data_IF_910106539345
#
_entry.id   IF_910106539345
#
_cell.length_a   1.000
_cell.length_b   1.000
_cell.length_c   1.000
_cell.angle_alpha   90.00
_cell.angle_beta   90.00
_cell.angle_gamma   90.00
#
_symmetry.space_group_name_H-M   'P 1'
#
loop_
_entity.id
_entity.type
_entity.pdbx_description
1 polymer ?
#
# COMPACT_ATOMS: atom_id res chain seq x y z
N UNK A 1 -20.75 5.62 8.24
CA UNK A 1 -19.42 5.24 8.35
C UNK A 1 -19.28 4.66 6.69
N UNK A 2 -18.13 5.29 5.93
CA UNK A 2 -18.32 5.15 4.64
C UNK A 2 -17.29 3.99 4.26
N UNK A 3 -17.62 3.00 3.44
CA UNK A 3 -16.82 1.51 3.32
C UNK A 3 -15.26 1.89 3.17
N UNK A 4 -14.90 2.98 2.59
CA UNK A 4 -13.64 3.18 2.65
C UNK A 4 -13.04 3.68 3.98
N UNK A 5 -13.63 4.58 4.78
CA UNK A 5 -13.25 4.44 6.08
C UNK A 5 -13.50 3.54 7.20
N UNK A 6 -14.46 2.42 6.88
CA UNK A 6 -13.94 1.36 7.80
C UNK A 6 -12.47 0.77 7.52
N UNK A 7 -12.36 -0.11 6.23
CA UNK A 7 -11.79 -0.57 5.57
C UNK A 7 -10.55 -0.15 6.00
N UNK A 8 -10.19 1.42 5.97
CA UNK A 8 -8.88 1.90 6.41
C UNK A 8 -8.48 1.98 7.88
N UNK A 9 -9.99 1.72 8.69
CA UNK A 9 -9.67 2.10 10.28
C UNK A 9 -9.33 0.83 10.60
N UNK A 10 -9.77 -0.74 9.94
CA UNK A 10 -9.69 -1.54 10.00
C UNK A 10 -8.03 -2.54 10.12
N UNK A 11 -7.12 -1.70 8.91
CA UNK A 11 -6.09 -2.12 8.81
C UNK A 11 -5.36 -1.00 9.60
N UNK A 12 -4.95 0.17 10.11
CA UNK A 12 -4.67 1.02 10.46
C UNK A 12 -4.38 1.40 11.37
N UNK A 13 -6.30 1.23 12.15
CA UNK A 13 -6.54 1.84 13.50
C UNK A 13 -7.05 3.43 13.72
N UNK A 14 -6.50 3.72 12.16
CA UNK A 14 -7.02 5.48 12.09
C UNK A 14 -7.86 5.81 11.09
N UNK A 15 -8.24 7.15 11.15
CA UNK A 15 -9.49 7.46 10.60
C UNK A 15 -9.04 8.15 9.24
N UNK A 16 -9.06 7.86 7.95
CA UNK A 16 -8.60 8.69 7.11
C UNK A 16 -8.80 10.15 6.47
N UNK A 17 -7.49 10.86 6.32
CA UNK A 17 -8.29 11.98 5.85
C UNK A 17 -8.76 12.20 4.87
N UNK A 18 -9.41 13.28 4.48
CA UNK A 18 -10.61 13.85 3.22
C UNK A 18 -9.67 13.49 1.95
N UNK A 19 -8.76 14.02 2.00
CA UNK A 19 -7.46 14.03 0.36
C UNK A 19 -7.36 12.39 0.60
N UNK A 20 -6.78 11.41 1.18
CA UNK A 20 -6.80 9.97 1.04
C UNK A 20 -8.10 9.29 0.55
N UNK A 21 -9.34 9.48 1.52
CA UNK A 21 -10.37 9.29 0.85
C UNK A 21 -10.47 9.20 -0.89
N UNK A 22 -10.56 10.66 -1.48
CA UNK A 22 -10.57 11.40 -2.55
C UNK A 22 -9.66 10.32 -3.60
N UNK A 23 -8.21 10.37 -3.01
CA UNK A 23 -7.70 9.73 -3.60
C UNK A 23 -7.47 8.07 -3.14
N UNK A 24 -8.32 7.38 -2.83
CA UNK A 24 -8.42 6.13 -3.04
C UNK A 24 -9.87 5.77 -3.87
N UNK A 25 -10.91 6.69 -3.52
CA UNK A 25 -12.14 6.26 -4.59
C UNK A 25 -11.31 6.57 -6.00
N UNK A 26 -10.54 7.92 -6.52
CA UNK A 26 -10.14 7.81 -8.06
C UNK A 26 -9.23 6.61 -7.87
N UNK A 27 -8.51 6.25 -7.40
CA UNK A 27 -7.30 5.06 -7.60
C UNK A 27 -8.17 3.55 -7.76
N UNK A 28 -9.91 3.49 -7.26
CA UNK A 28 -9.90 2.53 -7.55
C UNK A 28 -11.24 2.49 -8.46
N UNK A 29 -11.18 3.72 -9.38
CA UNK A 29 -11.85 3.81 -10.35
C UNK A 29 -10.77 4.02 -11.45
N UNK A 30 -9.60 3.57 -11.34
CA UNK A 30 -8.62 3.22 -12.46
C UNK A 30 -7.97 4.36 -12.48
N UNK A 31 -8.13 5.21 -11.84
CA UNK A 31 -6.97 6.82 -12.42
C UNK A 31 -5.78 6.49 -12.34
N UNK A 32 -4.68 7.25 -12.84
CA UNK A 32 -3.17 7.29 -12.34
C UNK A 32 -3.49 8.75 -11.63
N UNK A 33 -2.98 8.91 -10.64
CA UNK A 33 -3.19 9.79 -9.56
C UNK A 33 -1.14 10.07 -9.24
N UNK A 34 -1.16 11.30 -9.02
CA UNK A 34 -0.26 12.73 -8.93
C UNK A 34 -0.80 13.43 -7.09
N UNK A 35 0.07 13.08 -6.25
CA UNK A 35 -0.82 13.38 -4.84
C UNK A 35 0.02 14.06 -4.13
N UNK A 36 -0.03 15.54 -4.27
CA UNK A 36 0.67 16.63 -3.67
C UNK A 36 0.42 16.49 -1.97
N UNK A 37 0.88 16.02 -0.86
CA UNK A 37 0.96 16.04 0.50
C UNK A 37 2.31 15.96 1.01
N UNK A 38 2.64 16.56 2.26
CA UNK A 38 3.50 16.76 3.06
C UNK A 38 3.89 15.26 3.54
N UNK A 39 5.54 15.15 3.95
CA UNK A 39 5.51 13.91 4.34
C UNK A 39 4.79 13.64 6.18
N UNK A 40 4.73 12.55 6.00
CA UNK A 40 4.12 12.20 7.39
C UNK A 40 2.30 12.65 7.65
N UNK A 41 1.66 12.79 6.22
CA UNK A 41 0.68 12.63 6.15
C UNK A 41 0.02 11.48 5.83
N UNK A 42 0.78 10.45 5.76
CA UNK A 42 0.18 8.71 5.29
C UNK A 42 -0.28 8.75 4.24
N UNK A 43 0.75 8.92 2.96
CA UNK A 43 0.63 8.76 1.70
C UNK A 43 0.50 7.36 1.43
N UNK A 44 1.37 6.34 2.01
CA UNK A 44 1.23 5.26 1.78
C UNK A 44 -0.20 4.61 1.78
N UNK A 45 -0.25 4.45 2.99
CA UNK A 45 -1.76 3.89 3.44
C UNK A 45 -3.14 4.31 2.49
N UNK A 46 -3.03 5.11 1.94
CA UNK A 46 -4.02 5.88 1.11
C UNK A 46 -3.82 4.83 -0.39
N UNK A 47 -2.97 3.69 -0.33
CA UNK A 47 -2.22 2.51 -1.15
C UNK A 47 -2.77 1.80 -0.93
N UNK A 48 -1.61 1.29 0.49
CA UNK A 48 -1.89 -0.12 0.86
C UNK A 48 -3.41 -0.42 0.85
N UNK A 49 -3.78 0.32 1.84
CA UNK A 49 -4.69 -0.32 2.67
C UNK A 49 -6.29 -0.02 1.46
N UNK A 50 -6.59 -0.27 -0.03
CA UNK A 50 -7.08 -0.02 -1.02
C UNK A 50 -6.78 -1.40 -1.66
N UNK A 51 -5.55 -1.42 -1.97
CA UNK A 51 -5.00 -2.74 -2.51
C UNK A 51 -4.89 -4.07 -1.72
N UNK A 52 -4.74 -4.21 -0.30
CA UNK A 52 -5.19 -4.98 0.40
C UNK A 52 -6.47 -5.42 0.74
N UNK A 53 -7.53 -4.78 0.28
CA UNK A 53 -9.01 -5.23 0.31
C UNK A 53 -9.32 -5.60 -1.14
N UNK A 54 -9.23 -5.12 -2.72
CA UNK A 54 -8.96 -4.98 -3.88
C UNK A 54 -8.59 -5.66 -4.70
N UNK A 55 -7.44 -6.14 -4.42
CA UNK A 55 -6.93 -7.14 -4.88
C UNK A 55 -7.48 -8.15 -5.28
N UNK A 56 -7.19 -8.67 -6.84
CA UNK A 56 -7.96 -9.58 -7.90
C UNK A 56 -9.87 -9.41 -7.82
N UNK A 57 -10.56 -8.28 -7.31
CA UNK A 57 -11.47 -7.50 -7.16
C UNK A 57 -11.54 -6.51 -8.45
N UNK A 58 -11.10 -5.33 -7.75
CA UNK A 58 -11.17 -3.98 -8.61
C UNK A 58 -9.65 -3.74 -9.37
N UNK A 59 -8.38 -4.04 -8.15
CA UNK A 59 -7.15 -3.89 -8.06
C UNK A 59 -6.28 -5.08 -9.00
N UNK A 60 -5.24 -4.93 -9.55
CA UNK A 60 -4.87 -5.63 -10.68
C UNK A 60 -4.06 -6.81 -9.27
N UNK A 61 -3.44 -8.31 -9.51
CA UNK A 61 -2.87 -9.38 -8.52
C UNK A 61 -1.60 -8.95 -7.90
N UNK A 62 -0.98 -8.20 -7.97
CA UNK A 62 0.13 -7.84 -7.67
C UNK A 62 0.40 -6.29 -7.79
N UNK A 63 0.90 -5.46 -6.45
CA UNK A 63 1.51 -4.01 -6.05
C UNK A 63 3.33 -4.27 -6.53
N UNK A 64 3.68 -3.46 -7.02
CA UNK A 64 5.01 -2.62 -7.12
C UNK A 64 5.13 -1.25 -6.27
N UNK A 65 5.79 -1.43 -5.26
CA UNK A 65 5.58 -0.32 -4.78
C UNK A 65 7.39 0.18 -4.75
N UNK A 66 7.83 1.47 -5.91
CA UNK A 66 9.08 1.81 -5.81
C UNK A 66 9.50 2.78 -4.69
N UNK A 67 10.61 3.13 -3.87
CA UNK A 67 10.91 3.81 -3.07
C UNK A 67 12.26 4.12 -3.04
N UNK A 68 12.76 5.59 -3.70
CA UNK A 68 14.31 6.05 -4.04
C UNK A 68 15.17 5.33 -2.67
N UNK A 69 14.92 5.04 -1.42
CA UNK A 69 16.20 4.41 -0.84
C UNK A 69 15.60 3.25 0.31
N UNK A 70 16.76 2.75 0.41
CA UNK A 70 16.17 1.51 1.10
C UNK A 70 15.60 1.74 2.39
N UNK A 71 16.25 2.17 3.50
CA UNK A 71 15.96 3.21 4.71
C UNK A 71 14.45 2.97 4.87
N UNK A 72 13.33 3.78 3.20
CA UNK A 72 12.40 3.71 3.08
C UNK A 72 11.67 2.41 2.80
N UNK A 73 12.53 1.90 1.65
CA UNK A 73 11.75 0.63 1.95
C UNK A 73 12.01 -0.68 2.96
N UNK A 74 12.66 -0.47 4.00
CA UNK A 74 12.60 -1.28 4.94
C UNK A 74 11.54 -0.87 6.02
N UNK A 75 11.19 0.60 6.16
CA UNK A 75 10.23 1.16 6.95
C UNK A 75 8.73 0.84 6.38
N UNK A 76 8.29 0.85 5.01
CA UNK A 76 7.31 0.68 4.60
C UNK A 76 7.48 -0.55 4.29
N UNK A 77 8.48 -1.48 4.22
CA UNK A 77 8.11 -2.95 4.30
C UNK A 77 7.77 -3.74 4.83
N UNK A 78 8.13 -3.16 6.37
CA UNK A 78 7.91 -3.72 7.71
C UNK A 78 6.11 -3.35 8.09
N UNK A 79 5.49 -2.02 7.56
CA UNK A 79 4.22 -1.75 7.91
C UNK A 79 3.55 -2.24 6.75
N UNK A 80 3.89 -2.57 5.56
CA UNK A 80 2.95 -3.53 4.28
C UNK A 80 2.70 -4.93 4.93
N UNK A 81 3.94 -5.86 5.66
CA UNK A 81 3.53 -7.18 5.92
C UNK A 81 2.70 -6.74 7.30
N UNK A 82 2.51 -5.83 8.26
CA UNK A 82 1.63 -6.09 8.96
C UNK A 82 0.52 -5.82 8.74
N UNK A 83 -0.02 -4.87 7.72
CA UNK A 83 -1.07 -4.39 7.13
C UNK A 83 -1.81 -5.61 6.44
N UNK A 84 -0.73 -6.25 5.24
CA UNK A 84 -1.09 -7.15 4.45
C UNK A 84 -1.76 -8.43 5.04
N UNK A 85 -1.15 -8.53 6.44
CA UNK A 85 -1.32 -9.73 7.48
C UNK A 85 -3.00 -10.02 7.53
N UNK A 86 -3.90 -8.98 7.57
CA UNK A 86 -5.30 -8.58 7.91
C UNK A 86 -5.37 -9.93 6.78
N UNK A 87 -5.39 -9.65 5.69
CA UNK A 87 -5.67 -10.68 4.50
C UNK A 87 -4.60 -11.87 4.04
N UNK A 88 -3.77 -11.73 4.50
CA UNK A 88 -2.67 -12.93 4.71
C UNK A 88 -2.08 -12.79 3.32
N UNK A 89 -1.82 -11.40 2.28
CA UNK A 89 -0.99 -11.34 1.50
C UNK A 89 0.37 -11.42 1.40
N UNK A 90 1.02 -11.73 0.92
CA UNK A 90 2.51 -11.77 0.62
C UNK A 90 3.31 -10.62 0.06
N UNK A 91 4.34 -10.46 1.18
CA UNK A 91 5.20 -9.29 1.18
C UNK A 91 6.31 -9.38 1.03
N UNK A 92 7.04 -8.65 -0.02
CA UNK A 92 8.56 -9.29 -0.24
C UNK A 92 9.08 -7.38 0.13
N UNK A 93 10.14 -7.41 0.58
CA UNK A 93 10.82 -6.47 0.32
C UNK A 93 12.44 -6.50 -0.09
N UNK A 94 12.32 -5.80 -1.17
CA UNK A 94 13.84 -5.77 -2.20
C UNK A 94 14.25 -4.95 -2.26
N UNK A 95 15.28 -4.98 -1.94
CA UNK A 95 16.75 -3.89 -2.34
C UNK A 95 18.02 -4.49 -2.84
N UNK A 96 19.36 -4.16 -3.49
CA UNK A 96 20.47 -4.32 -3.47
C UNK A 96 21.37 -4.88 -2.35
N UNK A 97 20.58 -4.71 -0.89
CA UNK A 97 21.54 -5.78 0.48
C UNK A 97 20.37 -6.90 0.90
N UNK A 98 19.14 -6.47 0.09
CA UNK A 98 18.10 -7.92 0.69
C UNK A 98 17.07 -8.44 -0.27
N UNK A 99 17.07 -9.53 -0.98
CA UNK A 99 16.20 -9.71 -1.90
C UNK A 99 15.24 -11.04 -1.64
N UNK A 100 14.45 -11.08 -1.39
CA UNK A 100 13.45 -11.68 -0.27
C UNK A 100 12.28 -12.46 -1.41
N UNK A 101 12.37 -11.18 -2.44
CA UNK A 101 11.78 -11.79 -3.76
C UNK A 101 12.82 -12.03 -5.30
N UNK A 102 13.05 -13.58 -5.97
CA UNK A 102 13.96 -13.39 -7.29
C UNK A 102 13.22 -13.41 -8.26
N UNK A 103 11.77 -13.60 -8.24
CA UNK A 103 11.17 -13.21 -9.64
C UNK A 103 9.94 -12.27 -9.29
N UNK A 104 9.59 -11.82 -8.36
CA UNK A 104 8.45 -11.04 -8.59
C UNK A 104 7.11 -11.58 -8.40
N UNK A 105 7.22 -12.58 -6.64
CA UNK A 105 5.86 -13.16 -7.17
C UNK A 105 4.70 -13.04 -6.15
N UNK A 106 5.06 -12.35 -5.12
CA UNK A 106 4.62 -11.72 -3.87
C UNK A 106 3.45 -10.86 -4.53
N UNK A 107 2.39 -10.53 -3.12
CA UNK A 107 1.12 -9.73 -3.72
C UNK A 107 1.37 -8.30 -3.52
N UNK A 108 2.38 -8.35 -2.69
CA UNK A 108 2.62 -6.81 -2.67
C UNK A 108 4.35 -6.45 -2.44
N UNK A 109 5.17 -6.07 -3.75
CA UNK A 109 6.68 -6.28 -3.43
C UNK A 109 6.94 -4.03 -3.11
N UNK A 110 7.74 -4.31 -2.15
CA UNK A 110 8.30 -3.29 -1.97
C UNK A 110 10.12 -2.84 -2.30
N UNK A 111 10.08 -2.08 -3.03
CA UNK A 111 11.51 -1.73 -3.29
C UNK A 111 12.07 -0.64 -3.70
N UNK A 112 13.44 -0.90 -4.07
CA UNK A 112 13.85 0.40 -4.77
C UNK A 112 13.79 0.66 -6.32
#
# INVERSE_FOLDING_TARGET
>A
MGEIERRFRQVTGFTPYNFQKEAIEYLLDGYSLIVRAPTGAGKSEMVLVPFIYEVNERLPSQLIYSLPNRTLVENLGNRAKRYASFKKLRVAVHHGKRVESQLFEEDIIITT
#
